data_IF_141560700296
#
_entry.id   IF_141560700296
#
_cell.length_a   1.000
_cell.length_b   1.000
_cell.length_c   1.000
_cell.angle_alpha   90.00
_cell.angle_beta   90.00
_cell.angle_gamma   90.00
#
_symmetry.space_group_name_H-M   'P 1'
#
loop_
_entity.id
_entity.type
_entity.pdbx_description
1 polymer ?
#
# COMPACT_ATOMS: atom_id res chain seq x y z
N UNK A 1 -21.98 62.84 -19.93
CA UNK A 1 -20.90 61.91 -20.44
C UNK A 1 -19.65 61.83 -19.59
N UNK A 2 -19.69 60.80 -18.65
CA UNK A 2 -19.66 59.18 -18.88
C UNK A 2 -19.70 58.58 -17.60
N UNK A 3 -20.57 57.89 -17.43
CA UNK A 3 -20.73 56.71 -16.14
C UNK A 3 -19.35 55.87 -16.30
N UNK A 4 -18.58 55.82 -15.83
CA UNK A 4 -17.46 55.29 -15.31
C UNK A 4 -17.66 53.88 -14.90
N UNK A 5 -18.39 53.27 -15.70
CA UNK A 5 -19.36 51.95 -15.76
C UNK A 5 -18.05 50.79 -14.80
N UNK A 6 -18.49 49.99 -13.62
CA UNK A 6 -18.56 49.18 -13.28
C UNK A 6 -17.31 48.15 -13.70
N UNK A 7 -16.07 47.64 -13.87
CA UNK A 7 -15.32 47.10 -14.59
C UNK A 7 -14.80 45.80 -12.94
N UNK A 8 -16.28 45.04 -12.22
CA UNK A 8 -16.40 43.96 -11.71
C UNK A 8 -15.67 43.06 -12.85
N UNK A 9 -14.23 42.95 -13.46
CA UNK A 9 -14.07 42.02 -14.15
C UNK A 9 -13.16 40.58 -12.93
N UNK A 10 -14.07 39.92 -12.13
CA UNK A 10 -13.69 39.00 -11.17
C UNK A 10 -13.04 37.86 -12.32
N UNK A 11 -12.17 37.91 -12.92
CA UNK A 11 -11.44 37.15 -13.90
C UNK A 11 -11.18 35.50 -13.17
N UNK A 12 -12.32 34.32 -12.83
CA UNK A 12 -11.90 33.39 -11.83
C UNK A 12 -11.02 32.94 -13.47
N UNK A 13 -9.33 32.79 -12.70
CA UNK A 13 -8.49 31.97 -13.62
C UNK A 13 -8.89 30.65 -12.90
N UNK A 14 -9.41 29.67 -13.51
CA UNK A 14 -9.63 28.55 -13.11
C UNK A 14 -8.48 27.90 -13.45
N UNK A 15 -7.16 27.91 -13.04
CA UNK A 15 -6.13 27.05 -12.95
C UNK A 15 -6.61 25.61 -12.70
N UNK A 16 -6.70 25.28 -13.98
CA UNK A 16 -6.80 23.57 -14.39
C UNK A 16 -5.93 23.09 -13.95
N UNK A 17 -4.84 23.21 -13.02
CA UNK A 17 -3.30 22.63 -12.52
C UNK A 17 -3.85 21.05 -13.08
N UNK A 18 -3.45 20.94 -14.23
CA UNK A 18 -3.01 19.33 -14.41
C UNK A 18 -2.10 18.49 -13.43
N UNK A 19 -2.69 18.43 -12.32
CA UNK A 19 -2.25 17.45 -11.39
C UNK A 19 -2.35 15.98 -12.22
N UNK A 20 -0.49 15.52 -11.93
CA UNK A 20 -0.55 14.65 -12.33
C UNK A 20 -1.40 13.33 -11.87
N UNK A 21 -2.49 12.80 -12.40
CA UNK A 21 -3.31 12.10 -11.90
C UNK A 21 -2.83 10.85 -11.76
N UNK A 22 -2.77 9.73 -10.80
CA UNK A 22 -2.94 8.27 -11.32
C UNK A 22 -1.06 7.99 -10.51
N UNK A 23 -1.01 5.98 -10.72
CA UNK A 23 -0.12 5.58 -10.34
C UNK A 23 0.95 6.38 -10.64
N UNK A 24 1.57 7.14 -11.47
CA UNK A 24 2.64 7.91 -11.70
C UNK A 24 3.02 8.68 -10.86
N UNK A 25 1.71 9.43 -10.44
CA UNK A 25 2.28 10.82 -9.14
C UNK A 25 3.04 9.86 -8.18
N UNK A 26 2.52 8.60 -7.54
CA UNK A 26 3.09 7.57 -6.57
C UNK A 26 4.18 7.13 -6.75
N UNK A 27 4.49 7.02 -8.14
CA UNK A 27 5.81 6.16 -8.07
C UNK A 27 7.20 7.53 -8.84
N UNK A 28 6.70 8.89 -9.03
CA UNK A 28 7.62 10.22 -8.78
C UNK A 28 7.10 10.51 -7.88
N UNK A 29 6.95 10.49 -6.86
CA UNK A 29 6.95 11.65 -5.87
C UNK A 29 8.10 11.52 -4.96
N UNK A 30 8.64 12.67 -5.11
CA UNK A 30 9.70 12.96 -3.70
C UNK A 30 9.24 13.36 -2.30
N UNK A 31 7.97 13.10 -1.76
CA UNK A 31 7.87 13.51 -0.55
C UNK A 31 7.65 12.42 0.10
N UNK A 32 8.34 12.75 1.53
CA UNK A 32 8.43 11.62 2.77
C UNK A 32 6.81 11.44 3.06
N UNK A 33 6.23 11.95 3.23
CA UNK A 33 4.68 11.59 3.51
C UNK A 33 4.14 10.70 2.89
N UNK A 34 4.37 10.75 1.44
CA UNK A 34 3.48 9.86 0.52
C UNK A 34 4.44 8.80 0.47
N UNK A 35 5.58 8.90 0.33
CA UNK A 35 6.46 7.81 0.61
C UNK A 35 6.56 7.16 1.77
N UNK A 36 6.27 6.93 2.89
CA UNK A 36 5.77 6.82 4.03
C UNK A 36 4.64 6.04 3.96
N UNK A 37 3.41 6.57 3.07
CA UNK A 37 1.99 5.72 3.05
C UNK A 37 2.11 4.89 2.52
N UNK A 38 2.95 4.72 1.38
CA UNK A 38 3.05 3.41 0.46
C UNK A 38 4.02 2.22 1.45
N UNK A 39 5.07 2.61 1.89
CA UNK A 39 5.45 1.58 3.08
C UNK A 39 4.75 1.03 3.78
N UNK A 40 3.84 1.87 4.46
CA UNK A 40 3.19 1.46 5.56
C UNK A 40 2.16 0.60 5.14
N UNK A 41 1.62 0.96 3.95
CA UNK A 41 0.77 0.12 2.69
C UNK A 41 1.08 -1.23 2.43
N UNK A 42 2.08 -1.22 1.90
CA UNK A 42 3.37 -2.27 1.76
C UNK A 42 3.36 -3.02 2.83
N UNK A 43 3.74 -2.88 3.66
CA UNK A 43 4.53 -3.59 5.31
C UNK A 43 2.74 -4.64 5.85
N UNK A 44 2.01 -3.39 5.89
CA UNK A 44 0.51 -4.22 6.66
C UNK A 44 -0.23 -5.31 5.24
N UNK A 45 0.46 -5.55 4.39
CA UNK A 45 0.23 -5.99 3.06
C UNK A 45 0.86 -7.30 3.14
N UNK A 46 2.36 -7.10 3.66
CA UNK A 46 2.78 -7.82 3.61
C UNK A 46 2.86 -8.69 5.46
N UNK A 47 2.88 -8.43 6.61
CA UNK A 47 1.90 -8.26 7.38
C UNK A 47 0.78 -9.40 6.91
N UNK A 48 -0.29 -9.28 6.31
CA UNK A 48 -1.55 -10.30 6.66
C UNK A 48 -0.55 -11.32 5.77
N UNK A 49 0.03 -11.39 4.94
CA UNK A 49 0.46 -12.29 3.57
C UNK A 49 1.36 -13.39 5.21
N UNK A 50 2.75 -13.00 5.86
CA UNK A 50 3.49 -13.22 6.93
C UNK A 50 2.36 -13.64 8.14
N UNK A 51 1.28 -13.28 8.48
CA UNK A 51 0.37 -14.25 9.72
C UNK A 51 -0.40 -15.06 8.87
N UNK A 52 -0.61 -15.00 7.55
CA UNK A 52 -1.49 -16.09 7.17
C UNK A 52 -0.88 -17.29 7.48
N UNK A 53 0.41 -17.37 6.49
CA UNK A 53 1.28 -18.46 6.39
C UNK A 53 2.04 -19.02 8.17
N UNK A 54 1.98 -17.79 8.97
CA UNK A 54 1.83 -17.98 10.33
C UNK A 54 1.14 -18.96 10.83
N UNK A 55 -0.46 -18.73 10.55
CA UNK A 55 -1.61 -19.35 11.32
C UNK A 55 -1.59 -20.97 10.54
N UNK A 56 -1.33 -20.64 8.94
CA UNK A 56 -1.06 -22.49 8.62
C UNK A 56 0.12 -23.24 9.35
N UNK A 57 1.01 -22.37 9.68
CA UNK A 57 2.04 -23.43 10.54
C UNK A 57 1.70 -23.70 11.97
N UNK A 58 0.83 -23.06 12.88
CA UNK A 58 0.15 -23.14 13.91
C UNK A 58 -1.10 -24.22 13.90
N UNK A 59 -1.51 -24.18 12.54
CA UNK A 59 -2.96 -25.06 12.37
C UNK A 59 -2.20 -26.64 12.03
N UNK A 60 -1.51 -27.07 11.02
CA UNK A 60 -0.57 -28.00 11.24
C UNK A 60 -0.28 -28.69 12.87
N UNK A 61 0.07 -27.95 13.68
CA UNK A 61 0.70 -27.96 15.20
C UNK A 61 -0.51 -28.44 16.09
N UNK A 62 -1.51 -28.48 16.09
CA UNK A 62 -3.19 -28.56 16.54
C UNK A 62 -3.08 -30.16 17.03
N UNK A 63 -2.40 -30.63 16.44
CA UNK A 63 -2.67 -31.94 16.68
C UNK A 63 -1.07 -33.14 16.38
N UNK A 64 -0.48 -33.48 17.34
CA UNK A 64 0.71 -34.05 17.31
C UNK A 64 0.71 -35.26 15.63
N UNK A 65 0.96 -35.26 14.79
CA UNK A 65 1.22 -36.01 13.54
C UNK A 65 1.38 -35.20 12.06
N UNK A 66 1.91 -35.92 11.04
CA UNK A 66 1.84 -35.13 9.53
C UNK A 66 -0.02 -35.24 9.42
N UNK A 67 -0.72 -34.40 9.16
CA UNK A 67 -1.98 -33.80 9.09
C UNK A 67 -2.39 -34.15 7.45
N UNK A 68 -1.62 -32.32 7.34
CA UNK A 68 -1.99 -32.06 6.05
C UNK A 68 -1.17 -31.35 4.70
N UNK A 69 0.30 -31.59 5.39
CA UNK A 69 1.10 -30.60 4.20
C UNK A 69 2.39 -31.71 4.55
N UNK A 70 3.33 -32.65 3.37
CA UNK A 70 4.11 -33.16 3.48
C UNK A 70 5.70 -32.34 4.47
N UNK A 71 6.57 -32.85 4.97
CA UNK A 71 7.77 -32.56 5.70
C UNK A 71 8.43 -31.19 5.12
N UNK A 72 8.60 -31.34 3.68
CA UNK A 72 8.99 -30.51 2.61
C UNK A 72 8.59 -28.87 2.96
N UNK A 73 7.06 -29.33 2.82
CA UNK A 73 5.98 -28.18 2.26
C UNK A 73 6.45 -27.01 3.73
N UNK A 74 6.69 -27.78 4.85
CA UNK A 74 6.53 -27.24 6.16
C UNK A 74 7.60 -26.37 6.80
N UNK A 75 8.64 -26.72 6.02
CA UNK A 75 9.85 -26.19 5.96
C UNK A 75 10.05 -25.08 4.63
N UNK A 76 9.54 -25.14 4.03
CA UNK A 76 9.40 -23.95 2.79
C UNK A 76 7.84 -22.84 3.64
N UNK A 77 7.58 -23.26 3.96
CA UNK A 77 6.55 -22.06 4.34
C UNK A 77 7.40 -21.47 6.16
N UNK A 78 7.84 -22.01 6.62
CA UNK A 78 8.42 -21.58 7.87
C UNK A 78 9.76 -19.99 7.52
N UNK A 79 10.09 -20.90 6.23
CA UNK A 79 11.09 -20.20 5.34
C UNK A 79 10.51 -19.04 4.77
N UNK A 80 9.82 -19.17 4.32
CA UNK A 80 9.14 -17.28 3.71
C UNK A 80 7.94 -16.98 4.08
N UNK A 81 7.59 -17.46 5.47
CA UNK A 81 7.35 -16.75 6.48
C UNK A 81 8.55 -15.92 7.16
N UNK A 82 9.35 -16.67 7.59
CA UNK A 82 10.99 -15.34 7.68
C UNK A 82 11.34 -14.42 6.85
N UNK A 83 11.03 -14.78 5.67
CA UNK A 83 11.47 -13.69 4.89
C UNK A 83 10.77 -12.66 4.22
N UNK A 84 9.14 -13.22 4.56
CA UNK A 84 8.12 -12.00 4.09
C UNK A 84 8.16 -11.08 5.75
N UNK A 85 8.35 -11.79 6.89
CA UNK A 85 8.57 -10.58 8.10
C UNK A 85 9.56 -9.96 8.24
N UNK A 86 10.93 -10.40 7.39
CA UNK A 86 11.73 -9.21 7.81
C UNK A 86 11.64 -8.31 6.86
#
# INVERSE_FOLDING_TARGET
MSAVLDQHGHAIHDTHGHHRTGIMRWLTTTNHKDIGTLYLWFSFTMFFIGGLLALGIRAELFMPGMQVWNPEFFNQLTTMHGIIMV
#
